data_IF_338580789819
#
_entry.id   IF_338580789819
#
_cell.length_a   1.000
_cell.length_b   1.000
_cell.length_c   1.000
_cell.angle_alpha   90.00
_cell.angle_beta   90.00
_cell.angle_gamma   90.00
#
_symmetry.space_group_name_H-M   'P 1'
#
loop_
_entity.id
_entity.type
_entity.pdbx_description
1 polymer ?
#
# COMPACT_ATOMS: atom_id res chain seq x y z
N UNK A 1 6.35 35.16 -4.18
CA UNK A 1 6.82 33.70 -4.82
C UNK A 1 5.53 32.88 -5.23
N UNK A 2 5.23 32.83 -6.43
CA UNK A 2 4.08 32.81 -7.30
C UNK A 2 3.64 31.48 -7.36
N UNK A 3 1.92 30.91 -7.04
CA UNK A 3 0.93 30.18 -7.68
C UNK A 3 1.85 29.00 -8.34
N UNK A 4 3.02 29.47 -9.38
CA UNK A 4 3.33 28.21 -10.44
C UNK A 4 4.63 27.35 -9.74
N UNK A 5 5.53 27.47 -8.19
CA UNK A 5 5.84 26.85 -7.75
C UNK A 5 5.02 25.89 -6.91
N UNK A 6 4.38 26.43 -6.20
CA UNK A 6 3.25 25.33 -5.53
C UNK A 6 2.63 24.26 -6.80
N UNK A 7 2.25 24.60 -7.98
CA UNK A 7 1.46 23.95 -8.90
C UNK A 7 2.94 22.84 -9.09
N UNK A 8 3.90 22.77 -9.46
CA UNK A 8 4.95 21.90 -9.80
C UNK A 8 5.35 21.29 -9.35
N UNK A 9 5.40 21.36 -7.63
CA UNK A 9 5.45 20.34 -6.69
C UNK A 9 4.57 19.18 -6.37
N UNK A 10 3.05 19.62 -7.03
CA UNK A 10 2.06 18.91 -6.58
C UNK A 10 1.72 17.59 -7.64
N UNK A 11 2.61 17.72 -8.01
CA UNK A 11 2.11 16.60 -9.31
C UNK A 11 3.19 15.30 -9.41
N UNK A 12 4.16 15.80 -8.41
CA UNK A 12 5.47 14.64 -8.18
C UNK A 12 5.90 13.85 -6.90
N UNK A 13 4.60 14.45 -5.84
CA UNK A 13 4.97 14.08 -4.81
C UNK A 13 3.45 13.02 -4.34
N UNK A 14 3.10 12.44 -4.37
CA UNK A 14 1.96 11.43 -4.18
C UNK A 14 1.59 11.19 -2.55
N UNK A 15 0.97 12.35 -2.03
CA UNK A 15 0.97 12.35 -0.31
C UNK A 15 -0.29 11.59 -0.26
N UNK A 16 0.01 10.68 1.28
CA UNK A 16 -0.91 9.87 1.50
C UNK A 16 -1.29 9.74 3.07
N UNK A 17 -2.77 10.45 3.40
CA UNK A 17 -3.07 10.62 4.43
C UNK A 17 -3.24 9.07 4.95
N UNK A 18 -2.50 9.01 6.19
CA UNK A 18 -3.26 7.90 7.07
C UNK A 18 -4.25 8.04 7.44
N UNK A 19 -5.38 6.52 7.28
CA UNK A 19 -6.90 6.69 7.78
C UNK A 19 -7.51 7.45 6.76
N UNK A 20 -7.15 8.05 5.40
CA UNK A 20 -7.84 8.43 4.80
C UNK A 20 -9.14 7.32 4.12
N UNK A 21 -9.90 7.50 3.27
CA UNK A 21 -11.16 7.20 2.80
C UNK A 21 -10.09 6.03 1.53
N UNK A 22 -10.67 4.87 2.37
CA UNK A 22 -9.76 3.67 1.79
C UNK A 22 -10.45 3.13 0.45
N UNK A 23 -9.53 2.64 -0.34
CA UNK A 23 -9.80 2.35 -1.67
C UNK A 23 -9.90 0.77 -1.68
N UNK A 24 -11.04 0.25 -2.72
CA UNK A 24 -10.85 -1.09 -3.13
C UNK A 24 -10.03 -1.23 -4.24
N UNK A 25 -8.05 -1.98 -4.01
CA UNK A 25 -7.42 -2.33 -5.37
C UNK A 25 -7.67 -2.84 -5.95
N UNK A 26 -7.87 -3.17 -7.36
CA UNK A 26 -8.47 -3.86 -8.80
C UNK A 26 -7.51 -5.18 -8.12
N UNK A 27 -6.64 -5.32 -7.78
CA UNK A 27 -5.84 -6.76 -7.44
C UNK A 27 -6.59 -7.23 -6.29
N UNK A 28 -7.44 -6.81 -5.46
CA UNK A 28 -8.62 -7.60 -4.54
C UNK A 28 -9.83 -7.97 -5.58
N UNK A 29 -10.26 -7.31 -6.40
CA UNK A 29 -11.41 -7.56 -7.50
C UNK A 29 -11.11 -8.74 -8.61
N UNK A 30 -10.12 -8.55 -8.36
CA UNK A 30 -9.12 -9.87 -9.32
C UNK A 30 -8.81 -11.20 -8.59
N UNK A 31 -8.61 -10.96 -7.12
CA UNK A 31 -8.83 -12.36 -6.51
C UNK A 31 -10.30 -12.94 -5.95
N UNK A 32 -11.30 -12.00 -6.17
CA UNK A 32 -12.86 -12.01 -5.39
C UNK A 32 -13.10 -12.91 -6.73
N UNK A 33 -13.12 -12.36 -7.94
CA UNK A 33 -13.53 -13.29 -9.20
C UNK A 33 -12.69 -14.99 -9.16
N UNK A 34 -11.88 -14.97 -9.05
CA UNK A 34 -11.10 -16.47 -8.47
C UNK A 34 -11.68 -17.23 -7.99
N UNK A 35 -11.75 -16.56 -6.54
CA UNK A 35 -12.67 -17.37 -5.21
C UNK A 35 -13.79 -17.43 -5.54
N UNK A 36 -14.91 -16.85 -6.62
CA UNK A 36 -16.10 -17.18 -6.05
C UNK A 36 -16.78 -18.62 -7.05
N UNK A 37 -15.90 -19.97 -7.33
CA UNK A 37 -15.86 -21.46 -6.76
C UNK A 37 -16.36 -21.94 -5.58
N UNK A 38 -15.61 -20.98 -4.46
CA UNK A 38 -15.91 -21.11 -2.64
C UNK A 38 -17.10 -21.17 -2.47
N UNK A 39 -17.23 -21.60 -0.70
CA UNK A 39 -18.33 -21.66 -0.33
C UNK A 39 -18.61 -20.18 0.53
N UNK A 40 -20.13 -19.98 0.78
CA UNK A 40 -20.68 -18.85 1.33
C UNK A 40 -20.01 -18.06 2.08
N UNK A 41 -19.21 -18.69 3.11
CA UNK A 41 -18.13 -18.24 4.13
C UNK A 41 -16.67 -17.91 3.76
N UNK A 42 -16.74 -17.47 2.36
CA UNK A 42 -15.37 -17.21 1.57
C UNK A 42 -16.08 -15.21 1.49
N UNK A 43 -17.88 -15.33 1.02
CA UNK A 43 -18.38 -14.00 0.99
C UNK A 43 -17.92 -12.97 2.25
N UNK A 44 -18.01 -13.49 3.20
CA UNK A 44 -18.22 -12.57 4.60
C UNK A 44 -16.91 -11.74 4.61
N UNK A 45 -15.60 -12.33 4.59
CA UNK A 45 -14.27 -11.83 4.68
C UNK A 45 -14.05 -10.86 3.87
N UNK A 46 -14.54 -11.66 2.51
CA UNK A 46 -14.23 -10.82 1.11
C UNK A 46 -15.50 -9.44 1.08
N UNK A 47 -16.06 -8.70 2.03
CA UNK A 47 -17.17 -7.82 1.98
C UNK A 47 -16.42 -6.57 2.37
N UNK A 48 -15.19 -6.36 2.56
CA UNK A 48 -14.51 -4.94 2.82
C UNK A 48 -12.69 -4.14 3.35
N UNK A 49 -11.91 -5.18 2.32
CA UNK A 49 -10.79 -4.94 2.66
C UNK A 49 -10.16 -3.79 1.90
N UNK A 50 -10.90 -2.86 2.05
CA UNK A 50 -10.60 -1.45 2.28
C UNK A 50 -8.71 -1.29 2.49
N UNK A 51 -8.23 -1.34 1.36
CA UNK A 51 -6.36 -0.98 1.58
C UNK A 51 -6.35 0.51 1.64
N UNK A 52 -5.47 0.97 2.47
CA UNK A 52 -4.89 1.93 2.52
C UNK A 52 -4.12 2.72 1.24
N UNK A 53 -4.56 3.07 0.51
CA UNK A 53 -3.66 3.84 -0.74
C UNK A 53 -1.90 3.64 -0.73
N UNK A 54 -1.53 4.22 0.11
CA UNK A 54 0.02 3.49 0.40
C UNK A 54 0.46 2.23 -0.31
N UNK A 55 -0.14 1.76 0.19
CA UNK A 55 -0.17 -0.04 0.41
C UNK A 55 0.04 -0.47 -1.41
N UNK A 56 -0.99 0.16 -1.91
CA UNK A 56 -1.86 0.09 -3.08
C UNK A 56 -0.26 0.29 -3.86
N UNK A 57 -0.30 1.57 -3.57
CA UNK A 57 1.03 2.30 -4.26
C UNK A 57 2.34 1.77 -4.14
N UNK A 58 2.73 1.20 -3.03
CA UNK A 58 4.04 0.04 -2.64
C UNK A 58 4.37 -1.15 -3.31
N UNK A 59 2.71 -1.82 -3.37
CA UNK A 59 2.35 -2.76 -4.77
C UNK A 59 2.76 -2.53 -6.07
N UNK A 60 2.19 -1.82 -6.73
CA UNK A 60 2.63 -1.22 -8.21
C UNK A 60 3.80 -0.77 -8.42
N UNK A 61 4.42 -0.06 -7.32
CA UNK A 61 6.37 0.08 -7.53
C UNK A 61 6.52 -1.06 -7.64
N UNK A 62 6.64 -2.06 -6.69
CA UNK A 62 7.16 -3.55 -6.40
C UNK A 62 6.87 -4.21 -7.85
N UNK A 63 5.69 -4.44 -8.37
CA UNK A 63 5.65 -4.79 -9.97
C UNK A 63 6.29 -3.89 -10.63
N UNK A 64 6.25 -2.54 -10.98
CA UNK A 64 7.37 -2.08 -11.63
C UNK A 64 9.05 -2.32 -11.71
N UNK A 65 9.18 -2.56 -10.48
CA UNK A 65 10.68 -2.99 -10.33
C UNK A 65 10.48 -4.32 -10.34
N UNK A 66 9.85 -5.20 -11.41
CA UNK A 66 10.12 -6.60 -11.84
C UNK A 66 10.12 -7.36 -10.13
N UNK A 67 9.90 -7.17 -9.33
CA UNK A 67 9.99 -8.12 -8.17
C UNK A 67 8.25 -9.09 -7.67
N UNK A 68 8.79 -10.12 -7.56
CA UNK A 68 7.78 -10.98 -7.07
C UNK A 68 8.20 -10.76 -5.61
N UNK A 69 6.40 -11.04 -4.80
CA UNK A 69 6.70 -11.55 -3.03
C UNK A 69 7.42 -12.00 -3.20
N UNK A 70 7.90 -13.06 -3.40
CA UNK A 70 9.03 -14.29 -2.57
C UNK A 70 10.36 -13.29 -3.05
N UNK A 71 10.90 -12.84 -3.99
CA UNK A 71 11.86 -11.91 -4.31
C UNK A 71 11.83 -10.89 -3.14
N UNK A 72 11.03 -10.32 -3.07
CA UNK A 72 10.56 -8.87 -1.84
C UNK A 72 11.26 -9.62 -0.80
N UNK A 73 10.20 -10.46 -0.35
CA UNK A 73 10.52 -11.38 1.14
C UNK A 73 12.14 -11.78 1.49
N UNK A 74 12.75 -12.12 0.71
CA UNK A 74 14.10 -12.15 0.19
C UNK A 74 15.11 -11.21 1.06
N UNK A 75 14.73 -10.20 -0.07
CA UNK A 75 15.24 -8.74 0.52
C UNK A 75 15.06 -8.16 1.78
N UNK A 76 13.93 -8.54 2.12
CA UNK A 76 12.91 -7.92 3.43
C UNK A 76 13.55 -9.07 4.78
N UNK A 77 14.08 -10.38 4.18
CA UNK A 77 14.61 -10.98 5.18
C UNK A 77 13.02 -11.56 6.35
N UNK A 78 12.13 -12.10 5.42
CA UNK A 78 10.71 -12.18 5.54
C UNK A 78 9.98 -12.67 4.98
N UNK A 79 9.02 -13.61 5.22
CA UNK A 79 8.08 -14.21 4.83
C UNK A 79 7.38 -13.56 3.56
N UNK A 80 7.27 -14.69 2.53
CA UNK A 80 6.35 -14.18 1.47
C UNK A 80 4.92 -14.09 2.00
N UNK A 81 4.41 -14.80 2.97
CA UNK A 81 3.23 -14.87 3.79
C UNK A 81 2.56 -13.46 4.48
N UNK A 82 3.65 -12.95 4.88
CA UNK A 82 4.18 -11.59 5.18
C UNK A 82 4.12 -10.34 3.81
N UNK A 83 4.62 -10.57 3.29
CA UNK A 83 4.05 -9.49 2.19
C UNK A 83 3.14 -9.65 1.31
N UNK A 84 2.25 -11.02 1.35
CA UNK A 84 1.06 -10.60 0.92
C UNK A 84 0.23 -10.55 1.95
N UNK A 85 0.64 -10.60 3.51
CA UNK A 85 -0.55 -10.12 3.97
C UNK A 85 -0.82 -8.59 4.12
N UNK A 86 0.45 -7.91 4.32
CA UNK A 86 0.56 -6.58 3.78
C UNK A 86 -0.11 -6.36 3.04
N UNK A 87 0.06 -6.52 1.73
CA UNK A 87 -0.37 -5.93 0.75
C UNK A 87 -1.95 -5.67 0.29
N UNK A 88 -2.36 -6.75 1.17
CA UNK A 88 -3.75 -7.19 0.88
C UNK A 88 -4.47 -6.16 2.31
N UNK A 89 -3.78 -5.49 3.03
CA UNK A 89 -4.22 -4.63 4.48
C UNK A 89 -4.36 -5.57 5.50
N UNK A 90 -4.32 -6.93 5.30
CA UNK A 90 -3.86 -7.92 6.79
C UNK A 90 -3.71 -7.48 7.89
N UNK A 91 -2.27 -6.83 7.91
CA UNK A 91 -1.43 -6.36 8.95
C UNK A 91 -1.18 -5.06 8.96
N UNK A 92 -1.39 -4.44 10.37
CA UNK A 92 -0.36 -3.27 10.11
C UNK A 92 1.16 -3.13 10.60
N UNK A 93 1.46 -2.68 9.48
CA UNK A 93 3.20 -2.82 8.91
C UNK A 93 3.71 -2.04 10.69
N UNK A 94 5.29 -2.19 10.81
CA UNK A 94 6.05 -1.43 11.55
C UNK A 94 6.49 -0.14 10.62
N UNK A 95 7.31 0.81 10.98
CA UNK A 95 7.65 1.99 10.22
C UNK A 95 9.14 1.10 9.42
N UNK A 96 9.62 0.87 10.63
CA UNK A 96 10.72 -0.52 9.80
C UNK A 96 10.40 -0.81 8.73
N UNK A 97 9.56 -1.91 8.47
CA UNK A 97 8.73 -2.93 7.53
C UNK A 97 8.29 -1.93 6.43
N UNK A 98 8.29 -0.76 6.61
CA UNK A 98 7.93 0.24 5.62
C UNK A 98 8.80 0.87 4.95
N UNK A 99 10.14 1.15 5.74
CA UNK A 99 11.55 1.98 4.95
C UNK A 99 11.93 1.03 4.00
N UNK A 100 11.70 -0.31 4.63
CA UNK A 100 12.95 -1.74 4.23
C UNK A 100 12.05 -1.86 2.97
N UNK A 101 10.49 -1.80 2.59
CA UNK A 101 9.77 -2.46 1.64
C UNK A 101 9.84 -1.09 0.61
N UNK A 102 10.64 0.10 0.80
CA UNK A 102 10.33 1.53 -0.25
C UNK A 102 11.46 1.42 -0.35
N UNK A 103 12.69 1.48 0.10
CA UNK A 103 13.87 1.19 -0.25
C UNK A 103 14.16 -0.16 -1.27
N UNK A 104 13.59 -1.10 -1.10
CA UNK A 104 13.79 -2.41 -2.07
C UNK A 104 13.05 -2.24 -3.10
N UNK A 105 11.94 -1.30 -3.51
CA UNK A 105 11.25 -1.08 -4.47
C UNK A 105 11.63 0.56 -4.98
N UNK A 106 12.45 0.93 -4.33
CA UNK A 106 13.36 2.25 -5.14
C UNK A 106 12.47 3.71 -4.87
N UNK A 107 11.92 3.55 -3.81
CA UNK A 107 10.98 5.01 -3.75
C UNK A 107 11.24 5.44 -1.82
N UNK A 108 11.27 6.37 -1.86
CA UNK A 108 11.34 7.69 -0.68
C UNK A 108 9.87 7.50 0.33
N UNK A 109 10.62 7.27 1.21
CA UNK A 109 9.50 7.58 2.26
C UNK A 109 9.64 8.68 3.29
N UNK A 110 8.39 9.76 2.98
CA UNK A 110 8.59 11.15 3.71
C UNK A 110 7.16 10.70 4.88
N UNK A 111 7.43 11.01 6.02
CA UNK A 111 6.63 11.26 7.19
C UNK A 111 6.37 12.70 7.30
N UNK A 112 5.24 12.87 7.30
CA UNK A 112 5.21 14.46 8.07
C UNK A 112 4.02 14.64 8.85
N UNK A 113 4.59 15.04 9.67
CA UNK A 113 3.35 15.57 11.31
C UNK A 113 2.88 16.44 11.14
N UNK A 114 1.95 16.97 11.72
CA UNK A 114 1.16 18.47 11.33
C UNK A 114 0.31 18.42 12.28
N UNK A 115 0.23 19.49 13.66
CA UNK A 115 0.15 19.89 14.62
C UNK A 115 -1.96 19.82 14.25
N UNK A 116 -2.41 19.23 14.95
CA UNK A 116 -4.42 19.54 14.93
C UNK A 116 -4.54 20.85 15.36
N UNK A 117 -4.92 22.44 15.07
CA UNK A 117 -5.60 23.19 15.43
C UNK A 117 -6.96 22.95 16.34
N UNK A 118 -7.08 22.92 17.85
CA UNK A 118 -7.74 22.85 18.47
C UNK A 118 -8.94 24.19 17.85
N UNK A 119 -10.18 23.66 17.34
CA UNK A 119 -11.11 24.53 17.03
C UNK A 119 -11.50 24.41 18.53
#
# INVERSE_FOLDING_TARGET
>A
MSLIEDIAEDVAALHFRLGSTKVYDDHYLKHLRKNRRGTAKANDQAKKQLTEPYISYLRLQRQLSGLSQQKLAGLLRTKQSAISRFECGLTSPTMSFLMRYAKAVGVELVLTIKVKKKN
#
